data_IF_482691712612
#
_entry.id   IF_482691712612
#
_cell.length_a   1.000
_cell.length_b   1.000
_cell.length_c   1.000
_cell.angle_alpha   90.00
_cell.angle_beta   90.00
_cell.angle_gamma   90.00
#
_symmetry.space_group_name_H-M   'P 1'
#
loop_
_entity.id
_entity.type
_entity.pdbx_description
1 polymer ?
#
# COMPACT_ATOMS: atom_id res chain seq x y z
N UNK A 1 -72.47 39.65 -36.67
CA UNK A 1 -71.46 39.80 -36.56
C UNK A 1 -70.65 38.35 -35.70
N UNK A 2 -70.10 37.58 -36.74
CA UNK A 2 -69.42 36.58 -35.85
C UNK A 2 -68.09 37.23 -35.43
N UNK A 3 -67.52 36.39 -34.60
CA UNK A 3 -66.24 36.68 -33.98
C UNK A 3 -65.37 35.30 -34.16
N UNK A 4 -64.51 35.61 -34.81
CA UNK A 4 -63.52 33.96 -34.78
C UNK A 4 -63.19 33.99 -33.94
N UNK A 5 -62.97 32.60 -33.72
CA UNK A 5 -62.43 31.81 -32.93
C UNK A 5 -60.37 31.42 -32.77
N UNK A 6 -59.99 31.95 -31.96
CA UNK A 6 -58.64 31.64 -31.35
C UNK A 6 -58.01 30.08 -31.57
N UNK A 7 -57.55 29.31 -32.62
CA UNK A 7 -57.33 28.01 -31.98
C UNK A 7 -56.01 28.01 -31.36
N UNK A 8 -55.80 27.77 -30.29
CA UNK A 8 -54.07 27.83 -29.79
C UNK A 8 -53.77 25.88 -29.74
N UNK A 9 -52.82 26.40 -30.58
CA UNK A 9 -51.98 24.94 -30.87
C UNK A 9 -51.14 24.85 -29.72
N UNK A 10 -51.64 23.58 -28.70
CA UNK A 10 -50.19 23.25 -27.64
C UNK A 10 -48.93 22.08 -28.45
N UNK A 11 -47.99 22.86 -28.87
CA UNK A 11 -47.02 21.74 -28.97
C UNK A 11 -46.14 21.26 -28.01
N UNK A 12 -46.60 20.13 -27.75
CA UNK A 12 -46.06 19.02 -26.50
C UNK A 12 -44.64 18.67 -27.24
N UNK A 13 -43.58 19.51 -26.69
CA UNK A 13 -42.19 19.24 -26.50
C UNK A 13 -41.99 17.70 -25.69
N UNK A 14 -41.81 16.65 -26.26
CA UNK A 14 -41.73 15.28 -25.43
C UNK A 14 -40.13 14.96 -26.13
N UNK A 15 -39.47 15.68 -24.45
CA UNK A 15 -38.05 15.19 -24.41
C UNK A 15 -37.90 13.83 -24.11
N UNK A 16 -37.10 13.39 -25.62
CA UNK A 16 -36.41 11.94 -25.41
C UNK A 16 -35.13 12.06 -24.10
N UNK A 17 -35.51 11.51 -23.05
CA UNK A 17 -34.42 11.04 -22.29
C UNK A 17 -33.50 10.12 -22.92
N UNK A 18 -32.78 10.18 -23.99
CA UNK A 18 -31.88 9.07 -24.25
C UNK A 18 -31.65 8.00 -23.06
N UNK A 19 -31.66 7.19 -23.06
CA UNK A 19 -31.29 6.07 -21.89
C UNK A 19 -29.60 6.54 -21.90
N UNK A 20 -28.97 6.71 -20.91
CA UNK A 20 -28.01 6.60 -20.27
C UNK A 20 -27.31 4.92 -20.63
N UNK A 21 -26.45 4.87 -21.56
CA UNK A 21 -25.82 3.64 -21.65
C UNK A 21 -24.66 3.97 -20.11
N UNK A 22 -24.73 2.79 -19.31
CA UNK A 22 -23.54 2.58 -18.64
C UNK A 22 -22.50 2.30 -19.70
N UNK A 23 -21.54 3.24 -19.45
CA UNK A 23 -20.01 2.92 -20.12
C UNK A 23 -19.16 2.09 -19.72
N UNK A 24 -19.27 1.29 -20.32
CA UNK A 24 -18.78 -0.03 -20.49
C UNK A 24 -17.24 0.27 -20.03
N UNK A 25 -16.70 0.39 -19.16
CA UNK A 25 -15.54 0.71 -18.81
C UNK A 25 -14.81 -0.57 -19.61
N UNK A 26 -14.24 -0.01 -21.16
CA UNK A 26 -12.91 -0.96 -21.43
C UNK A 26 -11.80 -1.20 -20.90
N UNK A 27 -11.37 -2.09 -20.29
CA UNK A 27 -10.55 -2.67 -19.85
C UNK A 27 -9.44 -2.81 -20.35
N UNK A 28 -8.00 -1.75 -20.65
CA UNK A 28 -7.24 -1.49 -20.89
C UNK A 28 -6.56 -3.13 -21.73
N UNK A 29 -6.21 -3.22 -22.87
CA UNK A 29 -5.84 -4.32 -23.57
C UNK A 29 -4.33 -5.00 -22.34
N UNK A 30 -4.31 -5.94 -21.83
CA UNK A 30 -3.05 -7.08 -21.12
C UNK A 30 -2.83 -6.36 -19.70
N UNK A 31 -4.25 -5.75 -18.72
CA UNK A 31 -4.42 -5.80 -17.50
C UNK A 31 -5.72 -6.89 -17.41
N UNK A 32 -4.34 -7.88 -16.90
CA UNK A 32 -5.25 -9.43 -16.16
C UNK A 32 -6.02 -9.13 -14.66
N UNK A 33 -6.83 -9.48 -14.20
CA UNK A 33 -7.55 -8.90 -12.59
C UNK A 33 -7.65 -10.09 -12.15
N UNK A 34 -7.34 -10.66 -11.01
CA UNK A 34 -7.53 -11.68 -9.96
C UNK A 34 -8.26 -11.36 -8.88
N UNK A 35 -9.36 -11.50 -8.55
CA UNK A 35 -9.94 -11.48 -7.19
C UNK A 35 -9.48 -12.27 -6.06
N UNK A 36 -8.32 -12.54 -5.78
CA UNK A 36 -7.65 -13.44 -5.16
C UNK A 36 -8.34 -13.84 -3.64
N UNK A 37 -8.78 -12.71 -3.13
CA UNK A 37 -9.07 -13.46 -1.32
C UNK A 37 -10.35 -12.45 -1.11
N UNK A 38 -11.32 -13.43 -0.95
CA UNK A 38 -12.17 -12.56 -0.97
C UNK A 38 -12.87 -12.98 0.33
N UNK A 39 -13.73 -11.99 1.17
CA UNK A 39 -13.68 -12.31 2.87
C UNK A 39 -14.34 -13.36 3.16
N UNK A 40 -14.54 -13.98 4.36
CA UNK A 40 -15.29 -14.88 4.27
C UNK A 40 -15.92 -14.77 6.23
N UNK A 41 -16.91 -15.83 6.43
CA UNK A 41 -17.48 -15.38 7.75
C UNK A 41 -16.36 -15.10 8.61
N UNK A 42 -15.26 -16.52 8.67
CA UNK A 42 -14.08 -16.79 9.54
C UNK A 42 -13.09 -15.82 9.20
N UNK A 43 -13.18 -15.20 8.17
CA UNK A 43 -11.79 -14.27 7.88
C UNK A 43 -12.32 -13.04 7.05
N UNK A 44 -13.36 -11.97 7.87
CA UNK A 44 -14.00 -11.05 7.38
C UNK A 44 -13.00 -9.71 6.56
N UNK A 45 -11.24 -10.08 6.98
CA UNK A 45 -10.88 -9.24 6.35
C UNK A 45 -9.33 -10.35 6.16
N UNK A 46 -8.69 -9.73 4.54
CA UNK A 46 -8.01 -10.20 4.04
C UNK A 46 -7.04 -9.33 3.69
N UNK A 47 -5.74 -8.75 4.11
CA UNK A 47 -5.39 -7.78 3.70
C UNK A 47 -3.66 -7.82 3.60
N UNK A 48 -3.39 -6.42 3.41
CA UNK A 48 -1.60 -6.16 3.93
C UNK A 48 -0.71 -7.35 3.84
N UNK A 49 -0.78 -7.87 2.13
CA UNK A 49 0.49 -8.66 1.55
C UNK A 49 1.31 -8.26 0.66
N UNK A 50 2.36 -9.03 0.70
CA UNK A 50 3.72 -8.85 -0.29
C UNK A 50 3.94 -10.23 -0.87
N UNK A 51 4.80 -10.67 -1.59
CA UNK A 51 5.07 -10.99 -2.70
C UNK A 51 6.80 -11.41 -2.66
N UNK A 52 7.32 -12.69 -3.03
CA UNK A 52 8.56 -13.13 -3.47
C UNK A 52 8.57 -14.08 -4.29
N UNK A 53 9.56 -13.80 -5.66
CA UNK A 53 9.45 -14.75 -6.51
C UNK A 53 10.14 -16.31 -5.78
N UNK A 54 10.02 -17.17 -5.64
CA UNK A 54 11.22 -18.54 -5.33
C UNK A 54 11.48 -18.65 -6.62
N UNK A 55 12.98 -19.65 -5.65
CA UNK A 55 14.12 -20.56 -7.26
C UNK A 55 13.31 -20.63 -8.23
N UNK A 56 12.50 -21.74 -8.32
CA UNK A 56 11.34 -22.15 -8.89
C UNK A 56 11.14 -21.77 -9.74
N UNK A 57 10.82 -20.37 -9.97
CA UNK A 57 9.77 -19.86 -10.45
C UNK A 57 8.68 -19.15 -10.23
N UNK A 58 7.69 -20.16 -8.87
CA UNK A 58 6.97 -19.70 -8.14
C UNK A 58 6.51 -18.40 -7.43
N UNK A 59 5.52 -17.81 -7.18
CA UNK A 59 5.51 -16.72 -6.40
C UNK A 59 5.22 -16.86 -5.22
N UNK A 60 5.14 -17.00 -4.31
CA UNK A 60 4.68 -16.61 -2.97
C UNK A 60 3.83 -15.27 -2.76
N UNK A 61 2.39 -15.41 -2.24
CA UNK A 61 2.00 -13.68 -1.45
C UNK A 61 1.78 -14.30 -0.13
N UNK A 62 1.94 -13.73 0.60
CA UNK A 62 1.50 -13.53 2.20
C UNK A 62 0.90 -12.68 2.55
N UNK A 63 0.10 -12.58 3.51
CA UNK A 63 -0.71 -11.56 4.00
C UNK A 63 -1.01 -11.49 5.03
N UNK A 64 -1.94 -10.67 5.72
CA UNK A 64 -2.73 -10.69 7.36
C UNK A 64 -4.02 -11.45 6.90
N UNK A 65 -4.19 -12.40 7.62
CA UNK A 65 -5.59 -12.91 7.96
C UNK A 65 -6.13 -12.21 8.92
N UNK A 66 -7.05 -11.52 8.93
CA UNK A 66 -8.06 -11.23 10.18
C UNK A 66 -9.17 -11.84 10.80
N UNK A 67 -9.55 -12.44 12.38
CA UNK A 67 -10.46 -13.00 12.64
C UNK A 67 -11.96 -12.20 12.66
N UNK A 68 -11.44 -10.65 12.78
CA UNK A 68 -12.75 -9.57 12.62
C UNK A 68 -12.55 -8.48 11.52
N UNK A 69 -12.70 -7.08 11.81
CA UNK A 69 -12.43 -5.95 10.49
C UNK A 69 -11.66 -5.17 10.86
N UNK A 70 -11.24 -4.98 12.52
CA UNK A 70 -10.28 -4.09 13.31
C UNK A 70 -8.92 -3.91 13.11
N UNK A 71 -8.28 -3.37 13.02
CA UNK A 71 -7.00 -3.54 13.33
C UNK A 71 -6.23 -3.82 14.56
N UNK A 72 -7.45 -3.86 15.36
CA UNK A 72 -7.21 -4.74 16.70
C UNK A 72 -8.12 -5.92 17.00
N UNK A 73 -8.58 -6.58 16.33
CA UNK A 73 -8.97 -7.84 15.75
C UNK A 73 -7.54 -9.01 15.76
N UNK A 74 -7.43 -10.17 16.17
CA UNK A 74 -6.71 -11.25 16.07
C UNK A 74 -6.02 -11.15 14.11
N UNK A 75 -5.16 -11.85 13.84
CA UNK A 75 -5.02 -11.85 12.93
C UNK A 75 -3.26 -12.47 12.41
N UNK A 76 -3.68 -13.63 11.86
CA UNK A 76 -2.23 -14.51 11.19
C UNK A 76 -1.75 -14.63 10.00
N UNK A 77 -0.88 -14.57 9.55
CA UNK A 77 0.02 -14.43 8.55
C UNK A 77 -0.02 -16.16 7.55
N UNK A 78 -0.91 -15.48 6.13
CA UNK A 78 -1.02 -16.70 5.53
C UNK A 78 -0.74 -16.80 4.34
N UNK A 79 -1.04 -18.27 3.19
CA UNK A 79 -0.21 -17.44 2.16
C UNK A 79 -0.81 -18.36 0.96
N UNK A 80 -0.90 -17.88 -0.13
CA UNK A 80 -1.08 -18.03 -1.46
C UNK A 80 0.62 -18.47 -2.77
N UNK A 81 0.05 -19.30 -3.75
CA UNK A 81 1.18 -19.61 -4.31
C UNK A 81 0.61 -19.71 -5.73
N UNK A 82 1.57 -19.04 -6.42
CA UNK A 82 0.95 -18.97 -8.49
C UNK A 82 2.43 -19.71 -8.77
N UNK A 83 2.11 -20.63 -9.37
CA UNK A 83 3.24 -21.58 -10.73
C UNK A 83 3.07 -21.28 -12.00
N UNK A 84 2.39 -20.27 -12.38
CA UNK A 84 1.93 -19.29 -13.95
C UNK A 84 2.40 -18.13 -13.91
N UNK A 85 3.96 -17.68 -13.45
CA UNK A 85 3.55 -15.87 -13.39
C UNK A 85 2.61 -15.33 -12.78
N UNK A 86 2.00 -15.57 -11.87
CA UNK A 86 0.44 -15.00 -11.09
C UNK A 86 -0.79 -14.88 -11.77
N UNK A 87 -0.95 -16.00 -12.80
CA UNK A 87 -2.12 -15.76 -13.45
C UNK A 87 -3.41 -16.26 -12.68
N UNK A 88 -2.78 -17.50 -12.02
CA UNK A 88 -3.60 -18.33 -11.10
C UNK A 88 -2.97 -18.44 -9.89
N UNK A 89 -3.58 -19.03 -8.89
CA UNK A 89 -3.24 -18.69 -7.18
C UNK A 89 -3.80 -20.43 -6.90
N UNK A 90 -3.30 -20.54 -5.72
CA UNK A 90 -3.74 -22.20 -5.21
C UNK A 90 -4.94 -21.53 -4.15
N UNK A 91 -6.03 -22.57 -3.80
CA UNK A 91 -7.32 -22.01 -3.20
C UNK A 91 -7.52 -22.25 -2.12
N UNK A 92 -6.18 -22.85 -1.20
CA UNK A 92 -6.09 -22.70 0.18
C UNK A 92 -5.15 -22.22 0.75
N UNK A 93 -5.74 -21.24 2.06
CA UNK A 93 -4.89 -20.55 3.01
C UNK A 93 -3.67 -21.89 3.68
N UNK A 94 -2.89 -21.37 3.53
CA UNK A 94 -1.14 -21.74 4.05
C UNK A 94 -0.98 -20.92 5.21
N UNK A 95 -0.77 -21.06 6.28
CA UNK A 95 -0.71 -20.77 7.56
C UNK A 95 0.70 -20.69 7.52
N UNK A 96 1.58 -19.06 7.48
CA UNK A 96 2.89 -19.00 7.40
C UNK A 96 3.06 -18.87 8.70
N UNK A 97 2.68 -18.10 9.55
CA UNK A 97 2.87 -17.42 10.88
C UNK A 97 1.70 -17.57 11.88
N UNK A 98 1.36 -17.86 12.84
CA UNK A 98 0.59 -17.85 13.65
C UNK A 98 0.57 -16.49 14.73
N UNK A 99 -0.25 -16.23 15.16
CA UNK A 99 -0.42 -15.11 15.75
C UNK A 99 0.39 -14.99 17.24
N UNK A 100 0.88 -13.91 17.42
CA UNK A 100 2.98 -13.71 18.15
C UNK A 100 2.14 -13.05 18.88
N UNK A 101 1.22 -11.78 18.44
CA UNK A 101 0.77 -10.75 19.56
C UNK A 101 -0.27 -11.04 20.24
N UNK A 102 -0.19 -10.15 21.37
CA UNK A 102 -1.30 -10.54 22.39
C UNK A 102 -2.82 -10.04 21.71
N UNK A 103 -2.58 -8.99 20.18
CA UNK A 103 -3.33 -8.70 19.58
C UNK A 103 -3.68 -9.39 18.33
N UNK A 104 -2.52 -9.46 17.42
CA UNK A 104 -2.29 -9.59 16.44
C UNK A 104 -0.74 -9.63 15.49
N UNK A 105 -0.50 -10.47 14.46
CA UNK A 105 0.61 -10.08 13.55
C UNK A 105 0.11 -9.93 12.28
N UNK A 106 0.16 -9.06 11.78
CA UNK A 106 -0.12 -7.97 10.86
C UNK A 106 1.21 -7.18 9.76
N UNK A 107 0.91 -7.06 8.87
CA UNK A 107 1.78 -5.95 7.77
C UNK A 107 3.04 -6.66 7.53
N UNK A 108 3.01 -7.36 6.31
CA UNK A 108 4.00 -8.32 5.47
C UNK A 108 5.13 -7.36 4.99
N UNK A 109 6.33 -7.45 4.62
CA UNK A 109 6.84 -6.75 3.95
C UNK A 109 8.14 -8.05 3.67
N UNK A 110 8.25 -8.78 2.56
CA UNK A 110 8.99 -9.85 1.99
C UNK A 110 10.63 -9.23 0.69
N UNK A 111 11.20 -9.96 1.55
CA UNK A 111 12.80 -9.22 0.37
C UNK A 111 13.44 -11.22 0.52
N UNK A 112 13.78 -10.91 -1.10
CA UNK A 112 14.75 -11.70 -1.34
C UNK A 112 16.15 -10.77 -0.99
N UNK A 113 16.66 -11.38 -0.37
CA UNK A 113 18.17 -10.48 0.31
C UNK A 113 19.45 -11.21 -0.57
N UNK A 114 20.07 -10.08 -0.61
CA UNK A 114 21.89 -10.31 -1.49
C UNK A 114 22.11 -12.09 -1.42
N UNK A 115 22.07 -12.84 -0.24
CA UNK A 115 22.60 -13.48 0.34
C UNK A 115 21.85 -14.73 0.16
N UNK A 116 20.47 -14.43 -0.62
CA UNK A 116 19.45 -15.36 -1.07
C UNK A 116 18.91 -16.12 -0.22
N UNK A 117 18.59 -15.49 1.09
CA UNK A 117 18.03 -15.98 2.36
C UNK A 117 16.50 -14.80 1.38
N UNK A 118 15.19 -15.26 2.35
CA UNK A 118 13.93 -14.40 2.07
C UNK A 118 14.10 -14.28 3.72
N UNK A 119 13.83 -12.76 3.74
CA UNK A 119 13.66 -12.34 5.16
C UNK A 119 12.07 -11.51 4.73
N UNK A 120 11.60 -12.13 5.45
CA UNK A 120 9.77 -11.97 6.18
C UNK A 120 9.69 -10.76 7.48
N UNK A 121 9.30 -9.67 6.88
CA UNK A 121 9.15 -8.80 8.16
C UNK A 121 7.98 -8.34 8.02
N UNK A 122 7.29 -8.41 9.71
CA UNK A 122 5.80 -8.32 9.86
C UNK A 122 5.81 -7.66 11.25
N UNK A 123 4.61 -6.68 11.43
CA UNK A 123 4.30 -5.87 13.05
C UNK A 123 3.42 -7.46 13.99
N UNK A 124 4.43 -7.15 15.12
CA UNK A 124 3.69 -7.78 16.20
C UNK A 124 2.75 -6.99 17.21
N UNK A 125 1.74 -7.01 17.23
CA UNK A 125 1.00 -6.25 18.13
C UNK A 125 0.44 -6.58 19.62
N UNK A 126 0.82 -5.97 20.31
CA UNK A 126 0.33 -6.38 21.68
C UNK A 126 -0.75 -5.18 22.33
N UNK A 127 -0.67 -4.36 22.08
CA UNK A 127 -1.27 -2.95 22.91
C UNK A 127 -1.00 -1.55 21.85
N UNK A 128 -1.56 -0.78 22.48
CA UNK A 128 -1.58 0.74 21.95
C UNK A 128 -0.38 1.28 22.12
N UNK A 129 0.63 0.92 23.11
CA UNK A 129 2.11 1.22 23.99
C UNK A 129 2.39 0.01 23.40
N UNK A 130 2.70 -0.92 22.51
CA UNK A 130 3.38 -1.87 22.03
C UNK A 130 2.96 -2.36 20.64
N UNK A 131 3.35 -2.02 19.89
CA UNK A 131 3.20 -2.70 18.16
C UNK A 131 4.80 -2.27 17.74
N UNK A 132 5.82 -3.68 17.40
CA UNK A 132 7.25 -3.12 16.79
C UNK A 132 7.57 -4.14 16.06
N UNK A 133 8.20 -3.90 14.67
CA UNK A 133 8.50 -5.03 13.81
C UNK A 133 9.19 -5.71 14.19
N UNK A 134 9.38 -7.12 13.86
CA UNK A 134 9.81 -8.28 13.96
C UNK A 134 10.32 -8.91 12.44
N UNK A 135 11.36 -9.57 12.13
CA UNK A 135 11.74 -10.12 11.13
C UNK A 135 12.74 -11.52 11.28
N UNK A 136 11.92 -12.91 10.58
CA UNK A 136 11.89 -14.09 10.19
C UNK A 136 12.93 -14.30 8.83
N UNK A 137 13.81 -15.62 9.09
CA UNK A 137 14.60 -15.79 7.49
C UNK A 137 13.99 -16.99 7.32
N UNK A 138 13.92 -17.47 6.02
CA UNK A 138 14.07 -18.24 5.45
C UNK A 138 15.28 -18.78 4.40
N UNK A 139 16.10 -19.98 4.41
CA UNK A 139 16.99 -20.71 3.48
C UNK A 139 16.68 -21.67 2.56
N UNK A 140 15.76 -22.07 2.49
CA UNK A 140 14.66 -22.95 1.80
C UNK A 140 13.45 -22.60 1.36
N UNK A 141 13.59 -21.49 0.61
CA UNK A 141 12.23 -20.63 0.04
C UNK A 141 10.94 -20.68 0.40
N UNK A 142 10.95 -20.08 1.89
CA UNK A 142 9.79 -20.12 2.63
C UNK A 142 9.13 -21.42 3.15
N UNK A 143 9.59 -22.75 3.10
CA UNK A 143 9.55 -23.75 3.94
C UNK A 143 9.52 -23.83 5.10
N UNK A 144 10.21 -23.65 5.41
CA UNK A 144 10.57 -23.11 7.28
C UNK A 144 11.09 -21.66 7.49
N UNK A 145 11.02 -21.10 8.73
CA UNK A 145 11.69 -19.50 9.32
C UNK A 145 11.82 -19.78 10.63
N UNK A 146 13.27 -19.06 10.12
CA UNK A 146 14.04 -18.67 11.90
C UNK A 146 12.67 -18.40 12.89
N UNK A 147 13.76 -18.28 13.92
CA UNK A 147 13.09 -17.43 14.77
C UNK A 147 12.72 -16.32 14.90
N UNK A 148 12.21 -15.88 15.49
CA UNK A 148 11.59 -13.85 15.39
C UNK A 148 13.12 -13.18 15.86
N UNK A 149 13.76 -12.00 15.15
CA UNK A 149 14.72 -11.56 15.40
C UNK A 149 13.93 -9.67 15.67
N UNK A 150 13.97 -9.64 16.76
CA UNK A 150 13.33 -8.16 17.46
C UNK A 150 14.40 -7.07 16.88
N UNK A 151 13.84 -6.14 15.86
CA UNK A 151 14.15 -4.58 15.19
C UNK A 151 14.31 -3.55 15.78
N UNK A 152 13.04 -3.55 17.05
CA UNK A 152 13.18 -2.63 17.72
C UNK A 152 13.42 -2.98 19.22
N UNK A 153 14.34 -2.89 20.43
CA UNK A 153 14.72 -3.56 21.25
C UNK A 153 13.76 -2.87 21.99
N UNK A 154 13.19 -3.75 23.51
CA UNK A 154 12.23 -3.49 24.78
C UNK A 154 12.56 -1.91 25.29
N UNK A 155 14.08 -1.34 25.28
CA UNK A 155 14.33 -0.18 25.39
C UNK A 155 13.44 0.71 24.88
N UNK A 156 12.92 0.82 23.67
CA UNK A 156 12.36 1.47 23.08
C UNK A 156 10.99 1.12 22.63
N UNK A 157 10.45 0.29 23.34
CA UNK A 157 8.80 -0.39 23.02
C UNK A 157 8.25 1.04 23.13
N UNK A 158 6.90 0.57 22.39
CA UNK A 158 6.15 1.67 21.40
C UNK A 158 5.40 1.19 20.72
N UNK A 159 4.70 2.09 19.90
CA UNK A 159 3.50 2.08 18.64
C UNK A 159 4.67 2.24 17.33
N UNK A 160 4.89 1.41 16.75
CA UNK A 160 5.15 1.63 15.38
C UNK A 160 4.36 0.80 14.55
N UNK A 161 4.08 1.75 13.32
CA UNK A 161 3.36 0.92 12.29
C UNK A 161 4.28 1.13 11.34
N UNK A 162 4.60 -0.02 11.13
CA UNK A 162 5.79 -0.98 9.65
C UNK A 162 4.33 -1.33 8.71
N UNK A 163 4.30 -1.25 7.03
CA UNK A 163 3.47 -1.57 5.98
C UNK A 163 4.01 -2.30 5.51
N UNK A 164 2.71 -3.13 4.86
CA UNK A 164 3.25 -4.14 4.05
C UNK A 164 4.19 -3.27 2.93
N UNK A 165 4.98 -4.32 2.09
CA UNK A 165 6.01 -3.59 0.99
C UNK A 165 6.65 -2.81 1.23
N UNK A 166 7.17 -2.37 2.25
CA UNK A 166 8.12 -1.61 2.71
C UNK A 166 9.50 -1.08 2.65
N UNK A 167 9.95 -2.57 3.26
CA UNK A 167 11.10 -2.66 3.76
C UNK A 167 12.28 -2.95 2.51
N UNK A 168 13.13 -2.07 2.42
CA UNK A 168 14.12 -2.20 1.46
C UNK A 168 15.48 -2.80 1.67
N UNK A 169 16.14 -3.36 0.61
CA UNK A 169 17.70 -4.00 0.83
C UNK A 169 18.78 -3.09 -0.07
N UNK A 170 19.33 -1.94 0.19
CA UNK A 170 20.23 -1.06 -0.82
C UNK A 170 20.81 -2.07 -1.49
N UNK A 171 21.66 -1.17 -2.73
CA UNK A 171 22.18 -1.70 -2.95
C UNK A 171 24.06 -2.18 -2.42
N UNK A 172 23.98 -0.99 -1.44
CA UNK A 172 24.99 -1.00 -0.37
C UNK A 172 25.55 -2.79 0.73
N UNK A 173 23.74 -3.44 0.42
CA UNK A 173 23.41 -4.67 1.41
C UNK A 173 22.44 -3.96 2.91
N UNK A 174 22.60 -2.65 3.08
CA UNK A 174 21.96 -2.49 4.10
C UNK A 174 20.72 -2.74 4.27
N UNK A 175 20.03 -3.35 5.27
CA UNK A 175 18.62 -3.03 5.11
C UNK A 175 17.83 -1.84 6.13
N UNK A 176 16.71 -1.32 5.26
CA UNK A 176 16.08 -0.03 5.82
C UNK A 176 14.91 -0.50 6.18
N UNK A 177 14.21 -0.24 7.62
CA UNK A 177 12.92 -0.65 7.56
C UNK A 177 11.99 0.79 8.56
N UNK A 178 11.24 1.23 7.16
CA UNK A 178 11.19 2.46 7.76
C UNK A 178 9.60 2.31 8.59
N UNK A 179 9.51 3.18 9.92
CA UNK A 179 8.13 2.80 10.76
C UNK A 179 7.99 4.58 10.90
N UNK A 180 6.61 4.53 11.55
CA UNK A 180 5.80 6.16 12.30
C UNK A 180 5.34 5.14 13.61
N UNK A 181 6.20 5.79 14.21
CA UNK A 181 6.11 6.05 15.50
C UNK A 181 5.11 6.88 16.12
N UNK A 182 3.99 6.34 17.02
CA UNK A 182 2.96 6.82 17.39
C UNK A 182 3.04 7.36 19.04
N UNK A 183 3.24 8.39 19.75
CA UNK A 183 2.70 8.43 21.03
C UNK A 183 1.50 8.37 21.96
N UNK A 184 0.95 6.94 21.83
CA UNK A 184 -0.26 6.87 22.07
C UNK A 184 -0.24 7.06 23.63
N UNK A 185 -0.80 7.76 24.68
CA UNK A 185 -1.18 7.67 26.52
C UNK A 185 -1.87 6.55 26.43
N UNK A 186 -1.42 6.01 27.68
CA UNK A 186 -2.05 5.09 28.50
C UNK A 186 -3.71 5.31 28.64
N UNK A 187 -4.16 4.84 28.11
CA UNK A 187 -5.34 4.95 28.59
C UNK A 187 -6.46 6.04 27.19
N UNK A 188 -5.63 6.20 26.26
CA UNK A 188 -6.17 7.51 25.51
C UNK A 188 -6.47 6.59 24.39
N UNK A 189 -6.82 7.73 23.47
CA UNK A 189 -7.17 7.68 21.80
C UNK A 189 -5.64 7.06 20.67
N UNK A 190 -5.82 6.25 19.99
CA UNK A 190 -4.69 6.86 18.95
C UNK A 190 -4.53 7.80 18.60
N UNK A 191 -3.12 8.22 18.67
CA UNK A 191 -2.50 9.32 17.96
C UNK A 191 -2.03 9.57 16.81
N UNK A 192 -2.81 10.07 15.74
CA UNK A 192 -2.49 9.81 13.80
C UNK A 192 -1.59 10.62 13.90
N UNK A 193 -0.67 11.19 14.75
CA UNK A 193 0.41 12.20 13.88
C UNK A 193 1.35 11.01 14.36
N UNK A 194 1.92 10.98 13.13
CA UNK A 194 3.40 9.60 13.60
C UNK A 194 4.68 10.86 13.65
N UNK A 195 5.51 10.23 14.17
CA UNK A 195 7.05 10.35 13.76
C UNK A 195 7.49 9.38 13.05
N UNK A 196 8.54 9.59 11.60
CA UNK A 196 8.87 8.97 10.67
C UNK A 196 10.32 8.47 10.94
N UNK A 197 10.85 7.56 11.03
CA UNK A 197 11.95 7.14 11.02
C UNK A 197 12.84 5.81 10.34
N UNK A 198 13.56 4.89 10.49
CA UNK A 198 14.26 4.06 9.82
C UNK A 198 14.70 3.12 11.23
N UNK A 199 14.97 1.76 11.38
CA UNK A 199 15.77 0.90 11.60
C UNK A 199 16.65 0.41 10.77
N UNK A 200 18.11 0.35 11.02
CA UNK A 200 18.63 0.00 9.84
C UNK A 200 20.01 -1.50 10.52
N UNK A 201 20.55 -1.94 9.36
CA UNK A 201 21.19 -3.46 9.86
C UNK A 201 21.82 -3.40 8.42
N UNK A 202 23.23 -3.31 9.40
CA UNK A 202 24.38 -3.39 8.48
C UNK A 202 25.09 -4.84 7.84
N UNK A 203 24.11 -5.96 8.54
CA UNK A 203 24.98 -7.10 8.52
C UNK A 203 23.92 -8.58 8.19
N UNK A 204 22.75 -8.04 7.65
CA UNK A 204 22.07 -8.75 6.83
C UNK A 204 20.81 -8.93 7.88
N UNK A 205 20.28 -8.23 8.84
CA UNK A 205 19.47 -8.46 9.78
C UNK A 205 19.67 -8.80 10.89
N UNK A 206 21.30 -8.97 11.24
CA UNK A 206 20.74 -9.88 12.41
C UNK A 206 21.05 -9.08 13.89
N UNK A 207 21.80 -7.70 13.42
CA UNK A 207 21.76 -6.80 14.52
C UNK A 207 21.02 -5.46 13.64
N UNK A 208 20.06 -4.35 14.61
CA UNK A 208 19.82 -3.59 14.43
C UNK A 208 19.46 -2.24 15.12
N UNK A 209 19.66 -0.88 14.43
CA UNK A 209 20.11 0.39 15.27
C UNK A 209 18.87 1.01 14.44
N UNK A 210 18.53 2.36 15.35
CA UNK A 210 17.58 3.55 15.21
C UNK A 210 18.88 4.35 14.21
N UNK A 211 18.13 4.62 13.10
CA UNK A 211 18.39 6.03 12.72
C UNK A 211 18.67 7.48 12.99
N UNK A 212 19.77 7.71 12.77
CA UNK A 212 19.65 9.25 13.57
C UNK A 212 18.60 10.41 13.57
N UNK A 213 18.16 10.31 12.39
CA UNK A 213 17.13 11.29 12.26
C UNK A 213 15.79 10.70 12.27
N UNK A 214 14.76 11.62 11.91
CA UNK A 214 13.24 11.84 12.38
C UNK A 214 12.65 12.66 12.19
N UNK A 215 11.57 12.72 11.09
CA UNK A 215 10.76 13.38 10.91
C UNK A 215 9.46 13.42 11.25
N UNK A 216 8.62 15.15 11.73
CA UNK A 216 7.69 14.40 12.87
C UNK A 216 6.53 15.23 11.73
N UNK A 217 6.11 16.08 10.99
CA UNK A 217 5.39 16.29 9.49
C UNK A 217 5.32 18.38 9.93
N UNK A 218 6.86 18.53 10.19
CA UNK A 218 6.47 19.93 10.82
C UNK A 218 7.27 20.39 9.62
N UNK A 219 6.54 21.49 8.51
CA UNK A 219 7.50 22.01 7.52
C UNK A 219 8.62 23.22 7.89
N UNK A 220 8.81 23.73 7.22
CA UNK A 220 10.27 24.72 7.18
C UNK A 220 9.25 26.39 7.64
N UNK A 221 7.94 26.24 7.50
CA UNK A 221 6.96 27.50 7.60
C UNK A 221 6.33 27.12 9.09
N UNK A 222 6.71 26.18 9.58
CA UNK A 222 6.31 25.20 11.12
C UNK A 222 4.88 24.86 10.90
N UNK A 223 3.76 24.93 10.08
CA UNK A 223 2.55 23.95 9.90
C UNK A 223 3.48 22.33 9.81
N UNK A 224 2.55 21.91 10.75
CA UNK A 224 2.56 20.39 10.39
C UNK A 224 1.84 19.44 10.31
N UNK A 225 1.98 18.34 9.53
CA UNK A 225 0.96 17.65 8.60
C UNK A 225 1.12 16.18 9.57
N UNK A 226 0.31 15.50 9.39
CA UNK A 226 0.17 13.96 10.28
C UNK A 226 1.21 13.11 8.86
N UNK A 227 2.32 12.45 9.20
CA UNK A 227 2.94 11.94 8.68
C UNK A 227 2.69 10.04 9.23
N UNK A 228 2.38 9.22 8.27
CA UNK A 228 2.33 7.76 8.48
C UNK A 228 2.78 7.02 7.25
N UNK A 229 2.88 6.06 7.58
CA UNK A 229 3.09 4.46 7.10
C UNK A 229 4.08 4.93 5.91
N UNK A 230 5.92 5.16 5.93
CA UNK A 230 6.58 5.20 5.16
C UNK A 230 7.08 4.14 4.55
N UNK A 231 7.13 4.40 3.46
CA UNK A 231 7.73 3.59 2.15
C UNK A 231 9.38 4.33 1.79
N UNK A 232 10.12 3.51 1.25
CA UNK A 232 11.64 3.97 1.02
C UNK A 232 11.63 2.93 -0.31
N UNK A 233 12.27 4.41 -1.42
CA UNK A 233 13.15 3.64 -2.29
C UNK A 233 14.59 4.06 -2.79
N UNK A 234 15.35 3.45 -2.96
CA UNK A 234 16.43 4.01 -3.01
C UNK A 234 16.94 4.20 -4.48
N UNK A 235 17.04 5.54 -5.06
CA UNK A 235 16.80 6.58 -6.63
C UNK A 235 18.52 5.75 -7.16
N UNK A 236 18.79 6.00 -8.22
CA UNK A 236 19.90 5.52 -9.16
C UNK A 236 21.00 6.12 -8.96
N UNK A 237 21.22 7.56 -8.27
CA UNK A 237 21.68 8.43 -7.87
C UNK A 237 22.68 8.10 -6.20
N UNK A 238 22.12 7.29 -5.92
CA UNK A 238 22.06 6.72 -4.34
C UNK A 238 21.90 7.20 -3.13
N UNK A 239 20.85 8.22 -3.68
CA UNK A 239 19.85 8.69 -2.50
C UNK A 239 18.90 7.85 -2.01
N UNK A 240 18.38 8.08 -0.98
CA UNK A 240 17.09 7.16 -0.56
C UNK A 240 15.38 8.70 -0.81
N UNK A 241 14.37 7.91 -1.31
CA UNK A 241 13.30 8.78 -1.14
C UNK A 241 12.18 8.31 -0.40
N UNK A 242 11.77 9.37 1.46
CA UNK A 242 10.90 8.47 2.06
C UNK A 242 9.49 9.00 1.26
N UNK A 243 8.36 8.50 1.17
CA UNK A 243 7.02 8.80 1.09
C UNK A 243 6.18 8.39 1.82
N UNK A 244 5.61 9.48 3.07
CA UNK A 244 4.45 9.17 3.15
C UNK A 244 3.01 9.73 3.18
N UNK A 245 2.50 9.14 3.50
CA UNK A 245 0.97 9.19 3.74
C UNK A 245 0.62 10.36 4.65
N UNK A 246 -0.12 11.51 4.16
CA UNK A 246 -0.56 12.69 4.95
C UNK A 246 -1.88 12.61 5.21
N UNK A 247 -2.68 14.03 5.59
CA UNK A 247 -3.94 14.43 5.95
C UNK A 247 -3.39 15.49 4.99
N UNK A 248 -2.63 16.38 4.49
CA UNK A 248 -2.37 17.09 3.69
C UNK A 248 -3.14 17.53 2.07
N UNK A 249 -3.59 16.24 1.79
CA UNK A 249 -4.32 15.94 0.25
C UNK A 249 -3.04 15.75 -0.88
N UNK A 250 -1.24 16.12 -0.29
CA UNK A 250 -0.55 14.89 -1.29
C UNK A 250 0.10 14.14 -0.75
N UNK A 251 1.00 13.36 -0.93
CA UNK A 251 2.35 11.97 -0.39
C UNK A 251 3.18 13.23 -0.20
N UNK A 252 4.19 13.00 0.93
CA UNK A 252 5.37 13.92 1.39
C UNK A 252 6.74 13.39 1.16
N UNK A 253 7.28 13.78 0.93
CA UNK A 253 8.63 13.28 0.24
C UNK A 253 9.37 13.74 1.26
N UNK A 254 10.40 12.74 1.93
CA UNK A 254 11.65 13.07 2.66
C UNK A 254 13.35 12.48 2.06
N UNK A 255 13.94 13.41 1.84
CA UNK A 255 15.30 12.49 1.08
C UNK A 255 16.68 12.35 2.56
N UNK A 256 17.12 11.33 1.70
CA UNK A 256 18.16 10.94 2.97
C UNK A 256 19.55 10.50 1.84
N UNK A 257 20.61 11.27 2.10
CA UNK A 257 22.14 11.20 1.36
C UNK A 257 22.92 10.03 2.06
N UNK A 258 22.69 9.73 3.33
CA UNK A 258 23.56 8.55 4.28
C UNK A 258 22.91 7.69 4.29
N UNK A 259 22.02 7.29 3.16
CA UNK A 259 21.51 5.52 3.62
C UNK A 259 20.65 5.61 4.50
N UNK A 260 19.63 6.40 4.64
CA UNK A 260 18.79 6.10 5.74
C UNK A 260 18.77 6.83 7.26
N UNK A 261 20.48 7.20 7.66
CA UNK A 261 20.67 7.66 8.71
C UNK A 261 19.63 8.98 8.74
N UNK A 262 19.61 10.14 8.04
CA UNK A 262 19.07 11.49 8.38
C UNK A 262 18.14 11.63 7.37
N UNK A 263 17.23 12.65 7.73
CA UNK A 263 16.11 12.60 6.33
C UNK A 263 15.89 14.57 6.43
N UNK A 264 15.66 14.46 5.11
CA UNK A 264 15.00 16.39 4.44
C UNK A 264 14.09 16.64 5.53
N UNK A 265 13.49 17.65 5.61
CA UNK A 265 12.25 18.63 6.14
C UNK A 265 11.61 17.73 4.89
N UNK A 266 10.36 17.30 5.32
CA UNK A 266 9.18 17.16 4.64
C UNK A 266 8.66 17.85 3.65
N UNK A 267 8.35 17.46 2.49
CA UNK A 267 7.58 18.03 1.73
C UNK A 267 6.40 17.93 0.61
N UNK A 268 5.45 18.62 0.43
CA UNK A 268 4.53 17.43 -0.60
C UNK A 268 5.31 17.61 -1.95
N UNK A 269 4.68 15.94 -2.81
CA UNK A 269 5.10 15.63 -3.76
C UNK A 269 3.85 16.08 -4.85
N UNK A 270 4.50 16.40 -6.25
CA UNK A 270 3.13 16.36 -7.13
C UNK A 270 1.92 15.30 -7.35
N UNK A 271 1.71 14.44 -6.37
CA UNK A 271 0.73 13.25 -5.99
C UNK A 271 -0.51 13.58 -5.27
N UNK A 272 -1.06 14.16 -5.50
CA UNK A 272 -2.29 14.97 -4.92
C UNK A 272 -3.23 13.77 -4.22
N UNK A 273 -3.51 13.16 -3.29
CA UNK A 273 -3.62 11.93 -2.55
C UNK A 273 -4.79 12.12 -1.17
N UNK A 274 -5.72 11.23 -1.08
CA UNK A 274 -6.40 11.50 0.13
C UNK A 274 -5.28 10.62 1.16
N UNK A 275 -5.80 10.59 2.55
CA UNK A 275 -5.06 10.18 3.42
C UNK A 275 -5.31 8.46 3.25
N UNK A 276 -3.82 7.90 2.18
CA UNK A 276 -3.95 6.95 1.91
C UNK A 276 -2.47 6.18 1.38
N UNK A 277 -1.74 5.36 1.82
CA UNK A 277 -0.73 5.27 1.48
C UNK A 277 -0.56 4.71 -0.13
N UNK A 278 0.75 5.49 -0.71
CA UNK A 278 1.41 5.09 -1.68
C UNK A 278 2.17 4.03 -1.75
N UNK A 279 2.31 3.55 -3.23
CA UNK A 279 3.92 2.53 -3.30
C UNK A 279 4.83 2.78 -4.62
N UNK A 280 6.13 3.36 -4.17
CA UNK A 280 6.75 3.34 -5.16
C UNK A 280 7.79 2.65 -5.33
N UNK A 281 8.20 2.45 -6.80
CA UNK A 281 9.13 1.29 -6.96
C UNK A 281 9.92 1.51 -8.14
N UNK A 282 10.72 0.86 -8.46
CA UNK A 282 11.81 1.61 -9.85
C UNK A 282 11.01 2.10 -10.59
N UNK A 283 11.22 3.41 -10.68
CA UNK A 283 10.58 4.62 -11.32
C UNK A 283 8.57 4.14 -11.09
N UNK A 284 8.21 3.69 -10.82
CA UNK A 284 6.36 3.35 -10.92
C UNK A 284 5.94 3.68 -9.19
N UNK A 285 4.83 4.66 -9.46
CA UNK A 285 4.51 5.08 -8.24
C UNK A 285 2.64 4.37 -9.02
N UNK A 286 2.14 3.99 -7.77
CA UNK A 286 0.28 3.53 -7.59
C UNK A 286 -0.01 4.00 -6.23
N UNK A 287 -1.04 5.38 -6.81
CA UNK A 287 -1.57 5.65 -5.41
C UNK A 287 -3.64 6.11 -5.83
N UNK A 288 -3.32 6.60 -4.76
CA UNK A 288 -5.25 6.83 -5.06
C UNK A 288 -5.07 8.49 -5.73
N UNK A 289 -5.50 8.75 -6.82
CA UNK A 289 -5.10 10.05 -7.33
C UNK A 289 -6.69 11.02 -7.11
N UNK A 290 -6.26 11.99 -6.35
CA UNK A 290 -7.42 12.67 -5.90
C UNK A 290 -7.36 14.01 -7.20
N UNK A 291 -6.39 14.38 -7.85
CA UNK A 291 -6.45 15.41 -8.97
C UNK A 291 -7.82 15.17 -9.62
N UNK A 292 -8.40 16.88 -9.22
CA UNK A 292 -9.56 17.26 -9.66
C UNK A 292 -10.89 17.02 -9.27
N UNK A 293 -10.80 16.15 -8.11
CA UNK A 293 -11.42 15.41 -7.22
C UNK A 293 -11.99 16.96 -6.09
N UNK A 294 -13.22 16.91 -5.86
CA UNK A 294 -13.63 17.82 -4.41
C UNK A 294 -13.02 17.06 -3.36
N UNK A 295 -13.16 17.84 -2.32
CA UNK A 295 -12.96 17.61 -0.95
C UNK A 295 -13.76 16.55 -0.66
N UNK A 296 -13.91 15.26 -0.04
CA UNK A 296 -15.29 14.73 0.09
C UNK A 296 -15.23 15.00 1.65
N UNK A 297 -16.50 15.01 2.09
CA UNK A 297 -17.32 15.94 3.21
C UNK A 297 -16.56 14.90 4.34
N UNK A 298 -16.49 15.62 5.22
CA UNK A 298 -15.51 14.99 6.90
C UNK A 298 -16.13 13.47 7.13
N UNK A 299 -15.48 12.76 7.04
CA UNK A 299 -15.53 11.05 7.45
C UNK A 299 -16.26 10.13 6.33
N UNK A 300 -16.09 11.26 5.07
CA UNK A 300 -15.71 10.26 3.75
C UNK A 300 -14.41 9.13 3.43
N UNK A 301 -14.41 8.57 3.29
CA UNK A 301 -12.87 7.94 3.02
C UNK A 301 -12.92 7.12 1.72
N UNK A 302 -12.55 8.08 0.39
CA UNK A 302 -12.28 7.55 -0.69
C UNK A 302 -10.82 7.34 -0.81
N UNK A 303 -10.90 5.80 -1.18
CA UNK A 303 -9.56 5.26 -1.77
C UNK A 303 -9.88 5.14 -3.43
N UNK A 304 -10.20 5.88 -4.11
CA UNK A 304 -10.48 5.34 -5.56
C UNK A 304 -10.51 6.89 -6.29
N UNK A 305 -9.74 7.12 -7.29
CA UNK A 305 -9.83 6.03 -8.49
C UNK A 305 -7.81 5.45 -7.94
N UNK A 306 -8.04 4.43 -8.06
CA UNK A 306 -6.35 4.28 -7.70
C UNK A 306 -5.65 3.91 -9.55
N UNK A 307 -4.42 4.91 -9.50
CA UNK A 307 -3.89 4.90 -10.96
C UNK A 307 -2.15 4.26 -10.46
N UNK A 308 -1.76 4.57 -11.78
CA UNK A 308 0.08 3.90 -11.62
C UNK A 308 0.54 4.85 -12.64
N UNK A 309 1.51 5.22 -12.53
CA UNK A 309 2.49 6.52 -13.06
C UNK A 309 3.76 5.97 -13.38
N UNK A 310 4.50 6.46 -14.36
CA UNK A 310 6.11 6.17 -14.71
C UNK A 310 6.47 7.74 -13.87
N UNK A 311 8.15 7.88 -12.99
CA UNK A 311 8.72 9.08 -13.01
C UNK A 311 10.09 8.46 -13.98
N UNK A 312 10.25 10.06 -14.60
CA UNK A 312 11.99 9.39 -15.27
C UNK A 312 12.77 10.80 -14.76
N UNK A 313 12.35 10.74 -13.87
CA UNK A 313 12.95 12.33 -13.18
C UNK A 313 13.46 11.93 -11.78
N UNK A 314 13.36 10.73 -11.19
CA UNK A 314 13.98 10.54 -9.23
C UNK A 314 12.66 10.56 -8.81
N UNK A 315 11.53 10.72 -9.43
CA UNK A 315 9.71 10.67 -7.92
C UNK A 315 9.86 12.64 -8.42
N UNK A 316 10.80 13.46 -9.04
CA UNK A 316 10.53 14.76 -8.75
C UNK A 316 8.68 15.09 -10.00
N UNK A 317 8.75 14.49 -10.85
CA UNK A 317 7.24 14.18 -11.83
C UNK A 317 6.52 13.11 -12.43
N UNK A 318 5.54 13.00 -12.38
CA UNK A 318 4.92 11.02 -12.62
C UNK A 318 4.10 11.23 -13.92
N UNK A 319 4.59 11.12 -15.32
CA UNK A 319 4.01 10.86 -16.61
C UNK A 319 3.42 9.58 -16.28
N UNK A 320 2.92 9.71 -17.65
CA UNK A 320 2.03 7.92 -18.24
C UNK A 320 1.12 7.54 -17.30
N UNK A 321 0.06 8.13 -16.66
CA UNK A 321 -0.75 7.96 -15.90
C UNK A 321 -1.50 7.15 -16.26
N UNK A 322 -1.52 6.08 -16.06
CA UNK A 322 -3.25 4.88 -16.06
C UNK A 322 -4.08 4.34 -15.36
N UNK A 323 -5.34 4.41 -15.57
CA UNK A 323 -5.84 3.86 -14.61
C UNK A 323 -6.38 2.61 -14.25
N UNK A 324 -5.59 2.09 -12.64
CA UNK A 324 -5.94 0.63 -12.53
C UNK A 324 -7.21 0.31 -12.59
N UNK A 325 -7.76 1.39 -11.18
CA UNK A 325 -9.27 0.78 -10.69
C UNK A 325 -10.03 2.43 -10.63
N UNK A 326 -11.27 2.47 -11.37
CA UNK A 326 -12.21 3.68 -11.57
C UNK A 326 -13.21 2.94 -11.03
N UNK A 327 -13.76 2.43 -9.72
CA UNK A 327 -15.17 2.23 -9.49
C UNK A 327 -15.35 3.04 -8.32
N UNK A 328 -16.07 4.21 -8.24
CA UNK A 328 -16.41 5.05 -8.00
C UNK A 328 -16.93 4.74 -5.80
N UNK A 329 -17.31 3.40 -6.00
CA UNK A 329 -17.78 2.92 -4.49
C UNK A 329 -15.98 1.65 -3.98
N UNK A 330 -15.51 1.91 -5.09
CA UNK A 330 -14.44 1.25 -4.67
C UNK A 330 -13.39 1.37 -3.58
N UNK A 331 -12.58 0.84 -3.02
CA UNK A 331 -11.97 1.13 -1.56
C UNK A 331 -10.54 0.32 -2.31
N UNK A 332 -9.32 0.83 -2.33
CA UNK A 332 -8.21 0.51 -2.84
C UNK A 332 -6.87 0.88 -1.92
N UNK A 333 -5.94 0.21 -1.31
CA UNK A 333 -5.55 0.49 -0.83
C UNK A 333 -4.29 -0.66 -0.71
N UNK A 334 -2.62 -0.26 0.53
CA UNK A 334 -1.82 -0.97 0.62
C UNK A 334 -1.28 -2.20 -0.31
N UNK A 335 -1.24 -1.24 -1.57
CA UNK A 335 -0.72 -1.82 -3.12
C UNK A 335 0.85 -3.13 -2.27
N UNK A 336 1.15 -4.14 -2.48
CA UNK A 336 2.21 -4.51 -2.99
C UNK A 336 2.67 -4.79 -4.28
N UNK A 337 3.63 -4.35 -4.38
CA UNK A 337 4.37 -4.54 -6.06
C UNK A 337 5.46 -5.49 -6.27
N UNK A 338 5.37 -5.67 -7.24
CA UNK A 338 6.76 -7.59 -7.66
C UNK A 338 7.03 -7.41 -9.25
N UNK A 339 8.12 -7.23 -9.47
CA UNK A 339 8.39 -7.18 -10.97
C UNK A 339 8.72 -8.75 -11.20
N UNK A 340 8.49 -9.70 -12.07
CA UNK A 340 8.64 -10.64 -12.20
C UNK A 340 8.85 -11.03 -13.85
N UNK A 341 10.15 -10.83 -14.44
CA UNK A 341 10.25 -11.22 -15.80
C UNK A 341 9.88 -9.54 -16.46
N UNK A 342 9.38 -9.76 -17.28
CA UNK A 342 8.49 -8.24 -18.41
C UNK A 342 7.29 -8.15 -17.49
N UNK A 343 6.95 -8.41 -16.39
CA UNK A 343 5.21 -8.41 -15.77
C UNK A 343 5.65 -7.60 -14.23
N UNK A 344 4.16 -6.73 -13.86
CA UNK A 344 4.04 -6.33 -12.94
C UNK A 344 2.67 -6.56 -12.28
N UNK A 345 2.98 -7.26 -10.83
CA UNK A 345 2.31 -7.90 -9.94
C UNK A 345 1.95 -6.67 -9.08
N UNK A 346 0.99 -6.35 -8.96
CA UNK A 346 0.12 -5.93 -8.15
C UNK A 346 -1.08 -6.13 -6.41
N UNK A 347 -0.33 -6.95 -5.29
CA UNK A 347 -1.56 -6.69 -4.52
C UNK A 347 -1.78 -5.62 -3.72
N UNK A 348 -2.96 -5.77 -3.47
CA UNK A 348 -3.82 -4.52 -2.72
C UNK A 348 -5.74 -5.32 -2.28
N UNK A 349 -5.32 -4.03 -1.17
CA UNK A 349 -7.39 -4.06 -0.82
C UNK A 349 -8.31 -3.31 -1.81
N UNK A 350 -9.12 -4.33 -2.77
CA UNK A 350 -10.03 -4.22 -3.69
C UNK A 350 -11.37 -4.15 -3.41
N UNK A 351 -11.64 -3.55 -1.96
CA UNK A 351 -13.42 -4.02 -1.63
C UNK A 351 -14.43 -2.64 -2.12
N UNK A 352 -15.08 -3.67 -2.89
CA UNK A 352 -16.45 -2.76 -3.37
C UNK A 352 -17.52 -2.22 -1.78
N UNK A 353 -17.34 -1.31 -1.59
CA UNK A 353 -18.48 -0.53 -0.46
C UNK A 353 -19.86 -0.76 -0.57
N UNK A 354 -20.26 -1.07 -1.74
CA UNK A 354 -21.78 -1.89 -1.63
C UNK A 354 -21.95 -2.92 -1.44
N UNK A 355 -21.02 -4.21 -1.34
CA UNK A 355 -21.36 -5.38 -1.03
C UNK A 355 -20.15 -6.24 -0.12
N UNK A 356 -19.49 -5.27 0.08
CA UNK A 356 -18.23 -5.78 1.08
C UNK A 356 -17.73 -4.28 2.45
N UNK A 357 -16.69 -4.36 3.00
CA UNK A 357 -16.53 -3.14 3.52
C UNK A 357 -14.89 -3.27 3.62
N UNK A 358 -14.41 -2.11 3.35
CA UNK A 358 -13.08 -1.46 3.63
C UNK A 358 -12.13 -3.09 3.12
N UNK A 359 -11.28 -3.17 3.62
CA UNK A 359 -9.96 -3.66 3.53
C UNK A 359 -10.17 -5.33 3.87
N UNK A 360 -11.69 -5.58 3.30
CA UNK A 360 -11.98 -7.15 3.31
C UNK A 360 -11.39 -7.83 2.13
N UNK A 361 -11.40 -7.07 1.07
CA UNK A 361 -10.87 -8.30 0.41
C UNK A 361 -9.73 -7.71 -0.27
N UNK A 362 -8.83 -8.12 -0.76
CA UNK A 362 -7.52 -8.42 -2.26
C UNK A 362 -7.68 -8.56 -3.02
N UNK A 363 -7.41 -8.14 -4.06
CA UNK A 363 -6.96 -8.30 -5.67
C UNK A 363 -5.63 -8.51 -6.18
N UNK A 364 -5.26 -9.55 -6.92
CA UNK A 364 -3.96 -9.63 -7.76
C UNK A 364 -4.57 -8.81 -8.98
N UNK A 365 -3.37 -7.43 -9.51
CA UNK A 365 -3.91 -7.08 -11.23
C UNK A 365 -2.05 -7.13 -11.29
N UNK A 366 -1.93 -7.86 -12.63
CA UNK A 366 -0.75 -8.09 -13.46
C UNK A 366 -1.29 -7.49 -14.68
N UNK A 367 0.54 -7.22 -14.75
CA UNK A 367 0.35 -6.30 -16.63
C UNK A 367 1.86 -6.74 -17.11
N UNK A 368 1.86 -6.37 -18.41
CA UNK A 368 3.49 -6.38 -18.79
C UNK A 368 3.61 -5.02 -18.85
N UNK A 369 4.91 -4.93 -18.30
CA UNK A 369 6.08 -3.39 -18.11
C UNK A 369 5.38 -2.53 -19.31
N UNK A 370 5.83 -2.99 -20.74
CA UNK A 370 5.61 -2.66 -21.78
C UNK A 370 4.24 -1.47 -21.36
N UNK A 371 2.98 -2.23 -20.72
CA UNK A 371 1.95 -1.48 -20.76
C UNK A 371 1.85 0.03 -20.02
N UNK A 372 2.62 0.10 -19.13
CA UNK A 372 2.77 1.22 -18.74
C UNK A 372 3.19 2.50 -19.92
N UNK A 373 3.64 2.28 -20.72
CA UNK A 373 4.79 3.02 -21.84
C UNK A 373 3.35 3.28 -23.00
N UNK A 374 2.28 2.69 -22.69
CA UNK A 374 1.37 2.82 -24.06
C UNK A 374 0.86 3.97 -23.43
N UNK A 375 0.32 5.13 -24.59
CA UNK A 375 -0.75 6.09 -24.40
C UNK A 375 -2.11 5.32 -24.38
N UNK A 376 -2.65 5.74 -23.32
CA UNK A 376 -4.13 5.45 -23.14
C UNK A 376 -4.97 6.09 -24.07
N UNK A 377 -5.68 6.21 -25.02
CA UNK A 377 -5.74 6.53 -25.90
C UNK A 377 -7.31 6.98 -25.55
#
# INVERSE_FOLDING_TARGET
MLRPAVIVSIVAWTLLIAPFSPEQFVWAEGLEKNPLLTHTADAPRRSEGDFVQLRDGRILFVYSKFTGRSDFDASQLASRVSSDGGRTWSSDDLVVLENEGKMNTMSVSLNRLADSRIAMFYARKNSLQDCRPYVRFSTDEAATWSPPVEIIPDSETGYYVLNNDRVVQLKSGRLVVPVAWHANPVGGKFESRGVVLCYLSDDGGRSWRRGKGSQDGTGADGNRVTLQEPGVVELNDGRLLMFCRTNARAQFYCYSSDGGETWSVPKPSTLVSPQSPATTGDLLCVWNDHAGIPIPPKGASQRTPLKAALSRDEGLTWTDVHTLEGNRQGYYCYVAMEFVGDQVLLGYCASDLTVSKYLADTQITRFPIQWLYELQR
#
